data_IF_580267152618
#
_entry.id   IF_580267152618
#
_cell.length_a   1.000
_cell.length_b   1.000
_cell.length_c   1.000
_cell.angle_alpha   90.00
_cell.angle_beta   90.00
_cell.angle_gamma   90.00
#
_symmetry.space_group_name_H-M   'P 1'
#
loop_
_entity.id
_entity.type
_entity.pdbx_description
1 polymer ?
#
# COMPACT_ATOMS: atom_id res chain seq x y z
N UNK A 1 -3.46 -16.68 -9.64
CA UNK A 1 -3.14 -16.55 -8.33
C UNK A 1 -3.48 -15.17 -8.38
N UNK A 2 -4.08 -14.94 -6.56
CA UNK A 2 -5.02 -13.59 -6.33
C UNK A 2 -3.37 -12.38 -5.32
N UNK A 3 -3.81 -11.41 -5.55
CA UNK A 3 -3.22 -10.68 -4.49
C UNK A 3 -4.58 -9.64 -3.94
N UNK A 4 -4.15 -9.32 -2.11
CA UNK A 4 -4.74 -8.48 -1.90
C UNK A 4 -4.33 -7.28 -1.96
N UNK A 5 -4.75 -6.33 -1.88
CA UNK A 5 -4.30 -5.29 -2.61
C UNK A 5 -5.08 -3.57 -1.48
N UNK A 6 -4.57 -2.74 -0.56
CA UNK A 6 -4.83 -1.66 0.31
C UNK A 6 -4.13 -0.50 -0.73
N UNK A 7 -4.70 0.49 -0.69
CA UNK A 7 -4.51 1.58 -1.84
C UNK A 7 -5.00 3.20 -0.99
N UNK A 8 -3.88 4.33 -0.34
CA UNK A 8 -3.99 5.20 0.92
C UNK A 8 -3.45 6.24 -0.51
N UNK A 9 -4.29 7.24 -0.02
CA UNK A 9 -4.43 8.67 -0.70
C UNK A 9 -3.03 9.22 -0.54
N UNK A 10 -2.62 10.11 -1.46
CA UNK A 10 -1.06 10.60 -0.86
C UNK A 10 -1.33 12.06 -0.04
N UNK A 11 -2.59 12.41 0.21
CA UNK A 11 -2.92 13.45 1.03
C UNK A 11 -2.96 12.88 2.49
N UNK A 12 -2.96 11.75 2.46
CA UNK A 12 -2.47 10.91 3.99
C UNK A 12 -1.13 10.26 4.49
N UNK A 13 -0.40 11.20 3.54
CA UNK A 13 1.42 10.41 3.41
C UNK A 13 1.47 10.67 5.32
N UNK A 14 1.19 11.59 5.96
CA UNK A 14 1.18 11.86 6.98
C UNK A 14 1.51 10.47 8.09
N UNK A 15 0.19 10.01 7.78
CA UNK A 15 -0.74 9.16 8.59
C UNK A 15 0.17 7.86 8.45
N UNK A 16 1.24 7.15 7.02
CA UNK A 16 1.50 6.30 6.76
C UNK A 16 3.38 6.01 6.90
N UNK A 17 3.81 7.48 7.72
CA UNK A 17 5.15 7.46 8.08
C UNK A 17 6.12 7.02 7.47
N UNK A 18 6.08 8.15 6.28
CA UNK A 18 7.34 7.61 5.45
C UNK A 18 8.64 7.36 5.88
N UNK A 19 9.52 7.25 5.09
CA UNK A 19 10.87 6.65 5.92
C UNK A 19 11.71 8.09 5.33
N UNK A 20 12.60 8.75 6.32
CA UNK A 20 13.17 9.84 5.78
C UNK A 20 14.24 9.86 4.78
N UNK A 21 14.92 10.75 4.18
CA UNK A 21 15.79 10.73 3.07
C UNK A 21 15.55 10.19 1.86
N UNK A 22 16.09 9.16 1.09
CA UNK A 22 15.85 8.61 -0.38
C UNK A 22 14.62 7.96 -0.47
N UNK A 23 14.23 6.94 0.34
CA UNK A 23 13.39 6.30 0.54
C UNK A 23 11.74 6.80 1.18
N UNK A 24 11.59 8.01 1.08
CA UNK A 24 10.60 8.73 1.52
C UNK A 24 9.44 8.60 0.99
N UNK A 25 9.38 7.77 -0.49
CA UNK A 25 8.17 7.03 -0.60
C UNK A 25 7.44 5.09 -0.29
N UNK A 26 8.49 5.02 1.05
CA UNK A 26 8.03 3.58 1.50
C UNK A 26 7.73 4.00 2.77
N UNK A 27 6.82 3.38 3.28
CA UNK A 27 6.28 3.83 4.68
C UNK A 27 7.31 2.54 5.94
N UNK A 28 7.26 3.44 7.12
CA UNK A 28 8.13 2.66 8.28
C UNK A 28 7.07 1.20 8.84
N UNK A 29 5.64 1.95 8.62
CA UNK A 29 4.45 0.57 8.87
C UNK A 29 4.44 -0.39 8.20
N UNK A 30 5.00 -1.46 9.61
CA UNK A 30 4.46 -2.79 8.84
C UNK A 30 2.57 -2.91 8.59
N UNK A 31 2.18 -2.90 7.62
CA UNK A 31 0.25 -2.81 7.34
C UNK A 31 -0.22 -3.80 7.83
N UNK A 32 0.39 -5.34 7.61
CA UNK A 32 0.09 -6.32 8.39
C UNK A 32 -0.05 -6.41 9.90
N UNK A 33 1.10 -6.07 10.72
CA UNK A 33 1.50 -5.80 12.16
C UNK A 33 1.61 -4.39 12.64
N UNK A 34 0.72 -3.31 12.25
CA UNK A 34 1.17 -2.16 12.90
C UNK A 34 1.24 -1.37 14.32
N UNK A 35 2.31 -1.37 14.79
CA UNK A 35 2.92 -0.85 15.76
C UNK A 35 2.50 0.45 16.32
N UNK A 36 1.44 0.42 17.16
CA UNK A 36 -0.08 1.21 17.44
C UNK A 36 0.97 2.49 18.45
N UNK A 37 2.07 2.10 19.08
CA UNK A 37 2.60 2.60 20.31
C UNK A 37 3.30 3.29 19.32
N UNK A 38 4.37 3.03 18.19
CA UNK A 38 5.31 3.81 17.38
C UNK A 38 4.74 4.46 16.41
N UNK A 39 3.77 4.12 15.66
CA UNK A 39 2.70 4.69 14.70
C UNK A 39 1.43 4.96 14.75
N UNK A 40 0.85 5.87 15.65
CA UNK A 40 -0.30 5.55 16.09
C UNK A 40 -1.56 6.54 15.54
N UNK A 41 -1.13 7.59 14.26
CA UNK A 41 -1.53 7.74 13.57
C UNK A 41 -1.94 6.80 12.36
N UNK A 42 -1.35 5.71 11.67
CA UNK A 42 -1.75 5.04 11.09
C UNK A 42 -3.21 4.36 11.17
N UNK A 43 -3.54 4.03 12.56
CA UNK A 43 -5.20 3.27 12.57
C UNK A 43 -6.28 4.30 12.45
N UNK A 44 -5.63 5.62 11.82
CA UNK A 44 -6.60 6.42 11.76
C UNK A 44 -6.54 6.66 9.90
N UNK A 45 -5.87 5.74 9.61
CA UNK A 45 -5.60 6.12 8.02
C UNK A 45 -6.92 5.25 7.13
N UNK A 46 -7.22 6.11 6.06
CA UNK A 46 -8.54 5.50 5.23
C UNK A 46 -7.77 4.63 3.78
N UNK A 47 -8.53 4.01 3.27
CA UNK A 47 -8.01 3.32 2.60
C UNK A 47 -9.17 2.66 1.94
N UNK A 48 -8.68 2.70 0.49
CA UNK A 48 -8.95 1.21 -0.34
C UNK A 48 -8.88 -0.02 -0.31
N UNK A 49 -9.48 -0.81 -0.36
CA UNK A 49 -8.87 -2.27 -0.84
C UNK A 49 -9.76 -3.39 -1.80
N UNK A 50 -9.01 -4.16 -2.32
CA UNK A 50 -9.58 -4.95 -3.44
C UNK A 50 -8.73 -6.42 -2.84
N UNK A 51 -9.09 -7.23 -3.60
CA UNK A 51 -8.69 -8.50 -4.10
C UNK A 51 -8.23 -8.60 -5.59
N UNK A 52 -7.18 -8.23 -6.05
CA UNK A 52 -6.74 -8.29 -7.47
C UNK A 52 -6.64 -9.92 -7.61
N UNK A 53 -7.51 -10.03 -8.64
CA UNK A 53 -7.90 -11.62 -9.32
C UNK A 53 -7.37 -11.43 -11.06
N UNK A 54 -6.72 -12.52 -11.37
CA UNK A 54 -6.39 -13.19 -12.95
C UNK A 54 -7.18 -12.43 -13.87
N UNK A 55 -6.36 -11.97 -14.62
CA UNK A 55 -7.21 -10.99 -15.72
C UNK A 55 -7.89 -9.77 -15.29
N UNK A 56 -7.88 -9.24 -14.30
CA UNK A 56 -7.93 -7.83 -14.31
C UNK A 56 -6.89 -7.11 -14.02
N UNK A 57 -7.18 -5.57 -14.21
CA UNK A 57 -6.22 -4.32 -14.07
C UNK A 57 -6.57 -3.83 -12.96
N UNK A 58 -5.55 -2.94 -12.16
CA UNK A 58 -5.43 -1.83 -11.28
C UNK A 58 -4.84 -1.19 -11.80
N UNK A 59 -5.88 0.08 -11.72
CA UNK A 59 -5.31 1.01 -11.90
C UNK A 59 -5.08 2.02 -10.47
N UNK A 60 -3.26 2.54 -10.38
CA UNK A 60 -3.06 2.98 -9.16
C UNK A 60 -2.73 4.06 -9.55
N UNK A 61 -3.42 5.40 -9.10
CA UNK A 61 -2.94 6.78 -9.51
C UNK A 61 -1.74 7.36 -9.19
N UNK A 62 -0.86 8.51 -9.60
CA UNK A 62 0.49 8.72 -9.39
C UNK A 62 0.41 9.08 -7.80
N UNK A 63 1.50 8.72 -7.14
CA UNK A 63 2.04 8.80 -5.91
C UNK A 63 0.75 8.49 -4.58
N UNK A 64 0.35 7.66 -5.12
CA UNK A 64 -0.50 6.61 -4.23
C UNK A 64 0.36 5.63 -3.56
N UNK A 65 0.18 5.33 -1.73
CA UNK A 65 0.88 4.43 -1.08
C UNK A 65 -0.17 2.96 -1.88
N UNK A 66 0.65 1.95 -1.94
CA UNK A 66 0.13 0.52 -2.07
C UNK A 66 0.81 -0.19 -1.40
N UNK A 67 0.21 -1.44 -0.34
CA UNK A 67 0.44 -2.46 0.13
C UNK A 67 0.00 -3.53 -0.77
N UNK A 68 0.74 -4.50 -1.03
CA UNK A 68 0.21 -5.63 -1.86
C UNK A 68 0.70 -6.85 -1.21
N UNK A 69 -0.12 -7.70 -1.31
CA UNK A 69 0.05 -9.47 -0.57
C UNK A 69 -0.13 -10.46 -1.46
N UNK A 70 0.87 -10.95 -1.87
CA UNK A 70 -0.06 -12.18 -2.38
C UNK A 70 -0.78 -13.16 -1.48
N UNK A 71 -1.67 -13.68 -2.22
CA UNK A 71 -2.71 -14.47 -1.58
C UNK A 71 -2.32 -16.21 -2.04
N UNK A 72 -2.02 -16.09 -3.21
CA UNK A 72 -1.45 -17.50 -3.98
C UNK A 72 0.08 -17.37 -4.66
N UNK A 73 0.54 -18.35 -4.80
CA UNK A 73 1.60 -18.05 -6.26
C UNK A 73 1.22 -17.54 -7.39
N UNK A 74 1.30 -15.95 -7.32
CA UNK A 74 1.13 -15.32 -8.56
C UNK A 74 2.28 -14.27 -9.03
N UNK A 75 1.77 -14.40 -10.04
CA UNK A 75 2.82 -13.36 -10.85
C UNK A 75 1.89 -12.13 -11.46
N UNK A 76 2.64 -10.71 -12.17
CA UNK A 76 2.16 -9.34 -12.50
C UNK A 76 2.70 -9.06 -13.00
N UNK A 77 2.39 -8.05 -14.05
CA UNK A 77 3.37 -6.81 -14.84
C UNK A 77 2.77 -6.15 -14.31
N UNK A 78 3.38 -4.97 -14.28
CA UNK A 78 3.45 -3.54 -13.63
C UNK A 78 3.82 -2.14 -15.41
N UNK A 79 3.21 -1.49 -16.16
CA UNK A 79 3.22 -0.79 -16.55
C UNK A 79 3.29 0.86 -16.10
N UNK A 80 4.19 1.49 -16.44
CA UNK A 80 4.15 2.72 -15.79
C UNK A 80 4.49 3.71 -17.12
N UNK A 81 3.87 4.78 -17.02
CA UNK A 81 3.48 5.91 -17.75
C UNK A 81 3.35 6.91 -17.32
#
# INVERSE_FOLDING_TARGET
GSKYIKLISPEQSSYVYPRDGLMNNTSQVDVEHPDTHLYPLFDRVQYVECVLEEGQVLYVPPKWWHFVKSLDISFSVSLWF
#
